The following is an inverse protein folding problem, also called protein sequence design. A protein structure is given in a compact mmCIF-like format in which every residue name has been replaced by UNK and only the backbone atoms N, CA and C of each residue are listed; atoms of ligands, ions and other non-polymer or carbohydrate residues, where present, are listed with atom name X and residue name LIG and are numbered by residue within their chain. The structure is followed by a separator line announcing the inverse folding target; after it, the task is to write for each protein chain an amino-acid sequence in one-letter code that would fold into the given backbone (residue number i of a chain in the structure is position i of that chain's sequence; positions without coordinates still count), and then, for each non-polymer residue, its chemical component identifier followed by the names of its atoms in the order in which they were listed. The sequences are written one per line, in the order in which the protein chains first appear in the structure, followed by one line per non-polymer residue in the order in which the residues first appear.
data_IF_521545231429
#
_entry.id   IF_521545231429
#
_cell.length_a   1.000
_cell.length_b   1.000
_cell.length_c   1.000
_cell.angle_alpha   90.00
_cell.angle_beta   90.00
_cell.angle_gamma   90.00
#
_symmetry.space_group_name_H-M   'P 1'
#
loop_
_entity.id
_entity.type
_entity.pdbx_description
1 polymer ?
#
# COMPACT_ATOMS: atom_id res chain seq x y z
N UNK A 1 -58.61 -44.01 -22.86
CA UNK A 1 -58.06 -43.17 -21.46
C UNK A 1 -57.02 -43.91 -20.44
N UNK A 2 -55.57 -44.24 -21.33
CA UNK A 2 -54.29 -44.63 -20.22
C UNK A 2 -53.55 -44.07 -20.49
N UNK A 3 -53.21 -42.75 -21.43
CA UNK A 3 -51.52 -42.40 -21.33
C UNK A 3 -51.50 -40.73 -20.50
N UNK A 4 -52.39 -40.44 -19.47
CA UNK A 4 -52.48 -39.25 -19.17
C UNK A 4 -51.60 -39.46 -17.52
N UNK A 5 -51.47 -40.26 -16.82
CA UNK A 5 -51.38 -40.49 -15.35
C UNK A 5 -49.85 -41.43 -15.13
N UNK A 6 -48.93 -41.00 -15.96
CA UNK A 6 -47.57 -41.28 -16.21
C UNK A 6 -46.54 -40.25 -16.05
N UNK A 7 -47.13 -39.18 -16.52
CA UNK A 7 -46.29 -38.09 -16.54
C UNK A 7 -45.98 -37.32 -14.85
N UNK A 8 -46.70 -38.03 -13.54
CA UNK A 8 -46.16 -36.95 -12.39
C UNK A 8 -45.36 -37.79 -11.59
N UNK A 9 -45.16 -39.43 -12.45
CA UNK A 9 -43.68 -40.34 -11.65
C UNK A 9 -43.15 -39.76 -12.00
N UNK A 10 -42.11 -39.89 -13.18
CA UNK A 10 -41.23 -39.16 -13.63
C UNK A 10 -40.54 -37.42 -13.00
N UNK A 11 -41.61 -36.94 -12.69
CA UNK A 11 -40.96 -35.37 -11.69
C UNK A 11 -40.81 -36.22 -10.64
N UNK A 12 -41.38 -36.82 -9.73
CA UNK A 12 -40.29 -36.89 -8.34
C UNK A 12 -39.35 -37.30 -8.39
N UNK A 13 -38.77 -38.46 -9.27
CA UNK A 13 -37.87 -39.20 -9.07
C UNK A 13 -36.67 -38.01 -9.51
N UNK A 14 -37.12 -36.92 -10.42
CA UNK A 14 -35.99 -36.19 -10.70
C UNK A 14 -35.56 -34.90 -9.85
N UNK A 15 -36.90 -34.31 -8.90
CA UNK A 15 -37.13 -33.11 -7.63
C UNK A 15 -36.25 -34.11 -6.59
N UNK A 16 -36.01 -35.43 -6.19
CA UNK A 16 -35.51 -36.22 -5.29
C UNK A 16 -33.99 -35.89 -4.96
N UNK A 17 -32.91 -36.07 -6.19
CA UNK A 17 -31.56 -35.80 -6.29
C UNK A 17 -31.33 -34.56 -6.43
N UNK A 18 -31.77 -33.05 -6.57
CA UNK A 18 -31.65 -32.23 -7.08
C UNK A 18 -31.65 -31.67 -5.46
N UNK A 19 -30.48 -32.13 -4.47
CA UNK A 19 -30.37 -31.94 -3.08
C UNK A 19 -29.74 -30.22 -3.11
N UNK A 20 -30.95 -29.19 -2.65
CA UNK A 20 -30.32 -27.92 -1.97
C UNK A 20 -29.29 -27.69 -1.16
N UNK A 21 -28.45 -28.81 -0.77
CA UNK A 21 -27.14 -28.70 -0.12
C UNK A 21 -26.35 -28.31 -0.62
N UNK A 22 -26.13 -28.29 -1.77
CA UNK A 22 -24.53 -27.91 -2.54
C UNK A 22 -24.53 -26.41 -2.67
N UNK A 23 -25.80 -25.62 -2.27
CA UNK A 23 -25.72 -24.61 -3.17
C UNK A 23 -25.23 -23.71 -1.30
N UNK A 24 -25.53 -24.18 -0.49
CA UNK A 24 -25.15 -23.88 1.49
C UNK A 24 -23.92 -23.72 1.37
N UNK A 25 -23.34 -24.64 0.69
CA UNK A 25 -22.06 -24.80 1.19
C UNK A 25 -20.70 -23.86 0.98
N UNK A 26 -21.20 -22.72 0.26
CA UNK A 26 -20.36 -22.25 0.11
C UNK A 26 -20.71 -20.66 0.81
N UNK A 27 -21.52 -20.75 1.66
CA UNK A 27 -21.97 -19.65 2.29
C UNK A 27 -20.53 -18.98 3.55
N UNK A 28 -20.14 -18.31 3.50
CA UNK A 28 -18.53 -17.84 4.16
C UNK A 28 -19.48 -17.28 5.54
N UNK A 29 -19.54 -17.58 6.36
CA UNK A 29 -19.98 -17.25 7.54
C UNK A 29 -19.64 -15.64 7.67
N UNK A 30 -20.61 -14.41 7.39
CA UNK A 30 -20.43 -13.58 7.67
C UNK A 30 -20.85 -12.76 8.75
N UNK A 31 -19.98 -14.03 9.85
CA UNK A 31 -20.89 -13.56 11.80
C UNK A 31 -19.35 -13.49 12.12
N UNK A 32 -18.18 -13.84 11.74
CA UNK A 32 -16.72 -13.35 12.44
C UNK A 32 -16.34 -12.29 11.87
N UNK A 33 -15.97 -11.48 12.78
CA UNK A 33 -15.38 -9.82 12.54
C UNK A 33 -14.48 -10.19 11.51
N UNK A 34 -14.53 -8.78 10.85
CA UNK A 34 -13.43 -8.68 9.71
C UNK A 34 -12.21 -8.55 9.94
N UNK A 35 -11.68 -8.07 11.41
CA UNK A 35 -10.76 -8.59 12.61
C UNK A 35 -10.48 -9.78 12.50
N UNK A 36 -11.46 -10.89 13.11
CA UNK A 36 -10.75 -12.24 13.16
C UNK A 36 -10.85 -13.01 12.03
N UNK A 37 -11.30 -12.47 11.04
CA UNK A 37 -10.42 -13.34 9.73
C UNK A 37 -9.48 -12.90 9.30
N UNK A 38 -8.78 -11.81 9.33
CA UNK A 38 -8.21 -11.38 9.08
C UNK A 38 -6.41 -12.04 10.06
N UNK A 39 -7.16 -11.79 10.98
CA UNK A 39 -5.91 -12.58 12.24
C UNK A 39 -5.94 -14.51 11.83
N UNK A 40 -6.86 -14.92 11.82
CA UNK A 40 -7.22 -16.14 11.11
C UNK A 40 -6.53 -16.19 9.92
N UNK A 41 -6.32 -15.49 9.26
CA UNK A 41 -5.32 -15.62 7.63
C UNK A 41 -4.15 -15.51 7.87
N UNK A 42 -3.42 -14.54 8.51
CA UNK A 42 -2.16 -13.99 9.19
C UNK A 42 -1.51 -15.16 9.92
N UNK A 43 -2.02 -15.53 10.86
CA UNK A 43 -1.64 -16.79 11.50
C UNK A 43 -1.60 -18.04 10.72
N UNK A 44 -2.37 -18.49 9.71
CA UNK A 44 -2.15 -19.41 8.77
C UNK A 44 -1.08 -19.31 8.06
N UNK A 45 -1.06 -18.19 7.38
CA UNK A 45 0.40 -18.25 6.54
C UNK A 45 1.44 -17.69 7.06
N UNK A 46 1.45 -17.22 8.44
CA UNK A 46 2.50 -17.26 8.81
C UNK A 46 3.85 -18.30 9.39
N UNK A 47 2.60 -19.77 9.70
CA UNK A 47 3.34 -21.15 9.86
C UNK A 47 3.18 -21.57 8.69
N UNK A 48 2.69 -21.15 7.67
CA UNK A 48 3.58 -22.07 6.09
C UNK A 48 4.40 -21.30 5.63
N UNK A 49 5.08 -22.45 5.17
CA UNK A 49 6.21 -21.93 4.44
C UNK A 49 5.93 -22.03 2.75
N UNK A 50 4.56 -21.25 2.68
CA UNK A 50 4.66 -20.68 1.39
C UNK A 50 5.54 -19.39 0.93
N UNK A 51 6.05 -19.36 0.18
CA UNK A 51 7.02 -18.33 -0.55
C UNK A 51 6.13 -16.95 -0.87
N UNK A 52 6.20 -15.77 -0.78
CA UNK A 52 5.78 -15.01 -1.16
C UNK A 52 5.73 -14.65 -2.70
N UNK A 53 4.89 -14.05 -3.58
CA UNK A 53 4.92 -13.86 -4.80
C UNK A 53 6.27 -12.35 -4.92
N UNK A 54 7.01 -12.92 -6.53
CA UNK A 54 8.20 -11.88 -6.15
C UNK A 54 7.26 -10.66 -6.85
N UNK A 55 7.43 -9.55 -6.42
CA UNK A 55 6.59 -8.41 -6.50
C UNK A 55 7.23 -6.93 -6.86
N UNK A 56 8.19 -6.53 -6.23
CA UNK A 56 9.09 -5.76 -6.16
C UNK A 56 10.33 -5.96 -7.55
N UNK A 57 10.42 -7.15 -7.91
CA UNK A 57 11.30 -7.57 -8.71
C UNK A 57 11.00 -7.78 -9.93
N UNK A 58 9.56 -8.22 -10.40
CA UNK A 58 8.70 -8.39 -11.39
C UNK A 58 8.13 -7.17 -11.74
N UNK A 59 7.59 -6.13 -11.40
CA UNK A 59 7.41 -4.57 -11.57
C UNK A 59 7.73 -3.70 -12.33
N UNK A 60 7.14 -3.44 -13.23
CA UNK A 60 7.92 -2.71 -14.25
C UNK A 60 8.04 -1.62 -13.55
N UNK A 61 9.21 -0.84 -13.24
CA UNK A 61 9.52 0.54 -12.96
C UNK A 61 8.91 1.68 -13.64
N UNK A 62 7.84 2.21 -13.16
CA UNK A 62 7.24 3.40 -13.91
C UNK A 62 7.91 4.55 -13.09
N UNK A 63 7.73 5.86 -14.05
CA UNK A 63 7.64 7.19 -13.44
C UNK A 63 6.93 7.56 -12.37
N UNK A 64 5.67 7.48 -11.86
CA UNK A 64 5.02 7.50 -10.78
C UNK A 64 5.74 6.54 -9.40
N UNK A 65 5.69 5.71 -9.63
CA UNK A 65 6.68 4.53 -8.78
C UNK A 65 8.03 5.11 -8.03
N UNK A 66 8.88 5.39 -8.76
CA UNK A 66 9.75 5.77 -8.98
C UNK A 66 9.66 7.48 -8.20
N UNK A 67 8.64 8.13 -8.35
CA UNK A 67 8.72 9.45 -7.71
C UNK A 67 8.04 9.32 -6.42
N UNK A 68 7.04 8.38 -6.02
CA UNK A 68 6.96 7.88 -4.83
C UNK A 68 7.84 7.47 -3.71
N UNK A 69 8.62 6.59 -4.46
CA UNK A 69 10.00 6.14 -3.78
C UNK A 69 10.89 7.33 -3.23
N UNK A 70 11.11 8.25 -4.32
CA UNK A 70 12.06 9.62 -4.02
C UNK A 70 11.50 10.41 -3.44
N UNK A 71 10.08 10.61 -3.15
CA UNK A 71 9.51 11.59 -2.68
C UNK A 71 9.66 11.42 -0.96
N UNK A 72 8.89 9.98 -0.60
CA UNK A 72 9.41 9.07 0.73
C UNK A 72 10.93 9.06 1.65
N UNK A 73 11.91 9.08 0.21
CA UNK A 73 13.01 8.97 1.00
C UNK A 73 13.69 10.16 0.71
N UNK A 74 13.14 11.52 0.08
CA UNK A 74 14.08 13.10 0.25
C UNK A 74 13.00 13.56 1.74
N UNK A 75 11.84 12.87 2.00
CA UNK A 75 10.96 13.06 3.25
C UNK A 75 11.83 13.31 4.58
N UNK A 76 12.03 11.29 4.73
CA UNK A 76 12.72 11.28 5.65
C UNK A 76 14.27 11.51 5.63
N UNK A 77 15.06 12.12 5.03
CA UNK A 77 16.39 12.63 4.80
C UNK A 77 16.58 14.32 4.98
N UNK A 78 15.29 14.91 4.48
CA UNK A 78 15.30 16.03 4.94
C UNK A 78 14.86 16.01 6.33
N UNK A 79 14.62 15.27 6.79
CA UNK A 79 13.84 14.85 8.24
C UNK A 79 14.86 14.86 9.07
N UNK A 80 15.84 13.97 8.56
CA UNK A 80 17.02 12.99 9.72
C UNK A 80 18.12 14.51 9.57
N UNK A 81 18.01 14.93 8.36
CA UNK A 81 19.36 16.50 8.58
C UNK A 81 18.46 17.29 9.36
N UNK A 82 17.58 18.12 9.34
CA UNK A 82 16.88 19.21 9.93
C UNK A 82 17.10 18.20 11.43
N UNK A 83 17.09 17.12 12.14
CA UNK A 83 17.22 16.46 13.41
C UNK A 83 18.48 16.31 14.14
N UNK A 84 18.99 15.77 13.04
CA UNK A 84 20.68 16.03 13.46
C UNK A 84 21.56 17.38 13.81
N UNK A 85 20.91 18.25 12.50
CA UNK A 85 21.48 19.74 12.66
C UNK A 85 20.70 20.10 14.59
N UNK A 86 19.71 19.82 14.43
CA UNK A 86 19.48 20.35 15.80
C UNK A 86 20.08 19.27 16.91
N UNK A 87 20.58 18.28 16.96
CA UNK A 87 21.14 17.58 17.64
C UNK A 87 22.75 17.96 18.14
N UNK A 88 22.97 18.27 17.16
CA UNK A 88 24.50 18.44 16.96
C UNK A 88 24.48 19.86 17.69
N UNK A 89 23.65 20.76 17.53
CA UNK A 89 23.71 22.11 17.73
C UNK A 89 23.49 22.79 19.60
N UNK A 90 22.56 21.06 19.97
CA UNK A 90 22.45 20.58 21.58
C UNK A 90 24.03 20.08 22.29
N UNK A 91 24.52 19.32 21.32
CA UNK A 91 25.25 18.56 22.15
C UNK A 91 26.66 18.94 21.82
N UNK A 92 27.13 19.63 21.04
CA UNK A 92 28.53 20.42 20.45
C UNK A 92 28.47 21.55 21.15
N UNK A 93 29.27 21.64 22.20
CA UNK A 93 29.81 23.20 22.16
C UNK A 93 30.75 23.56 21.08
N UNK A 94 30.01 24.58 20.22
CA UNK A 94 31.38 24.77 19.36
C UNK A 94 30.36 25.99 18.07
N UNK A 95 31.24 26.71 18.46
CA UNK A 95 30.77 28.30 17.41
C UNK A 95 30.77 28.00 16.05
N UNK A 96 29.40 28.20 15.56
CA UNK A 96 29.12 27.99 13.76
C UNK A 96 30.32 27.70 12.40
N UNK A 97 31.34 28.83 12.75
CA UNK A 97 32.16 28.73 12.02
C UNK A 97 32.94 27.03 12.18
N UNK A 98 33.25 26.50 13.12
CA UNK A 98 33.90 25.63 12.97
C UNK A 98 32.91 24.26 11.89
N UNK A 99 32.18 24.43 12.35
CA UNK A 99 30.86 23.51 11.63
C UNK A 99 31.32 23.62 10.32
N UNK A 100 31.22 24.94 9.84
CA UNK A 100 31.31 25.40 8.41
C UNK A 100 32.26 24.56 7.50
N UNK A 101 33.75 25.15 8.38
CA UNK A 101 34.97 24.55 8.34
C UNK A 101 35.04 23.07 8.17
N UNK A 102 34.55 22.52 8.74
CA UNK A 102 34.15 20.92 8.60
C UNK A 102 33.48 20.34 6.95
N UNK A 103 32.04 21.31 7.41
CA UNK A 103 31.34 20.93 5.75
C UNK A 103 32.05 21.28 4.63
N UNK A 104 33.16 22.08 4.22
CA UNK A 104 33.90 22.76 3.60
C UNK A 104 35.33 21.95 2.95
N UNK A 105 35.72 21.47 4.11
CA UNK A 105 36.67 20.60 4.54
C UNK A 105 35.83 18.89 3.48
N UNK A 106 34.88 18.99 3.54
CA UNK A 106 34.35 17.48 3.04
C UNK A 106 33.93 17.17 1.36
N UNK A 107 34.09 19.03 0.70
CA UNK A 107 34.02 19.19 -0.09
C UNK A 107 33.24 18.83 -1.03
N UNK A 108 32.11 18.58 -0.58
CA UNK A 108 30.66 18.56 -1.08
C UNK A 108 29.88 19.98 -1.77
N UNK A 109 30.35 20.81 -1.80
CA UNK A 109 29.83 22.05 -2.07
C UNK A 109 28.91 21.79 -3.09
N UNK A 110 29.12 21.58 -4.44
CA UNK A 110 28.77 21.83 -6.06
C UNK A 110 27.49 20.69 -5.56
N UNK A 111 27.86 19.35 -5.18
CA UNK A 111 26.86 18.15 -4.98
C UNK A 111 25.57 18.54 -3.29
N UNK A 112 26.03 19.07 -2.41
CA UNK A 112 25.15 19.93 -1.04
C UNK A 112 24.42 20.85 -1.85
N UNK A 113 24.65 21.82 -2.88
CA UNK A 113 23.62 22.89 -2.98
C UNK A 113 22.79 22.29 -4.32
N UNK A 114 23.63 21.18 -4.62
CA UNK A 114 22.24 21.27 -5.88
C UNK A 114 21.27 20.06 -5.50
N UNK A 115 21.82 19.11 -4.47
CA UNK A 115 20.38 18.70 -3.54
C UNK A 115 19.92 19.00 -2.81
N UNK A 116 20.57 20.22 -2.05
CA UNK A 116 19.52 21.04 -1.14
C UNK A 116 18.74 22.10 -2.34
N UNK A 117 18.85 22.38 -3.46
CA UNK A 117 18.41 23.05 -3.85
C UNK A 117 17.12 21.66 -4.69
N UNK A 118 17.30 20.63 -5.33
CA UNK A 118 16.10 20.21 -6.12
C UNK A 118 15.31 19.49 -4.75
N UNK A 119 16.43 18.87 -3.37
CA UNK A 119 15.20 18.00 -3.10
C UNK A 119 13.99 18.94 -2.21
N UNK A 120 14.39 19.68 -1.56
CA UNK A 120 13.14 20.50 -1.37
C UNK A 120 12.23 20.98 -2.24
N UNK A 121 12.71 21.24 -3.50
CA UNK A 121 11.91 21.49 -4.61
C UNK A 121 11.00 20.61 -5.39
N UNK A 122 11.79 19.46 -5.14
CA UNK A 122 11.04 18.15 -5.34
C UNK A 122 9.84 17.50 -4.30
N UNK A 123 10.53 17.71 -2.86
CA UNK A 123 9.31 17.42 -1.41
C UNK A 123 8.12 18.32 -2.15
N UNK A 124 8.24 19.52 -1.84
CA UNK A 124 7.57 20.71 -2.38
C UNK A 124 6.48 20.11 -3.21
N UNK A 125 6.98 20.42 -4.68
CA UNK A 125 5.87 20.06 -6.24
C UNK A 125 5.43 18.44 -5.90
N UNK A 126 6.24 17.90 -5.33
CA UNK A 126 4.79 16.19 -5.06
C UNK A 126 4.11 16.82 -4.13
N UNK A 127 4.11 17.40 -3.11
CA UNK A 127 3.48 17.39 -1.89
C UNK A 127 1.87 18.19 -2.81
N UNK A 128 2.08 19.62 -3.61
CA UNK A 128 1.57 19.90 -4.11
C UNK A 128 0.45 18.96 -5.43
N UNK A 129 1.20 18.29 -5.70
CA UNK A 129 0.37 17.11 -6.38
C UNK A 129 -0.76 15.86 -5.60
N UNK A 130 -0.01 16.01 -4.63
CA UNK A 130 -1.03 15.07 -3.86
C UNK A 130 -2.10 15.85 -3.30
N UNK A 131 -2.03 16.87 -2.91
CA UNK A 131 -2.90 17.93 -2.62
C UNK A 131 -4.38 17.81 -3.48
N UNK A 132 -3.88 17.78 -4.62
CA UNK A 132 -5.13 18.30 -6.08
C UNK A 132 -5.62 16.96 -6.55
N UNK A 133 -4.52 15.80 -5.76
CA UNK A 133 -5.65 14.91 -5.78
C UNK A 133 -6.33 14.22 -4.68
N UNK A 134 -6.11 14.86 -3.54
CA UNK A 134 -7.20 14.29 -2.36
C UNK A 134 -8.13 15.45 -2.23
N UNK A 135 -8.22 16.83 -3.00
CA UNK A 135 -9.28 17.42 -3.30
C UNK A 135 -10.39 17.39 -4.35
N UNK A 136 -9.56 15.90 -5.16
CA UNK A 136 -10.68 15.55 -5.83
C UNK A 136 -11.97 15.27 -5.61
N UNK A 137 -13.13 15.56 -6.27
CA UNK A 137 -14.64 15.21 -5.94
C UNK A 137 -14.50 13.63 -6.24
N UNK A 138 -15.53 12.81 -5.35
CA UNK A 138 -15.43 11.26 -5.37
C UNK A 138 -15.95 11.31 -7.13
N UNK A 139 -15.91 10.15 -7.75
CA UNK A 139 -16.51 9.34 -8.86
C UNK A 139 -18.32 9.18 -8.44
N UNK A 140 -18.94 9.48 -9.40
CA UNK A 140 -19.92 9.61 -9.46
C UNK A 140 -20.29 8.03 -8.92
N UNK A 141 -21.60 7.23 -8.34
CA UNK A 141 -21.93 6.14 -8.65
C UNK A 141 -21.89 5.47 -10.03
N UNK A 142 -21.70 4.18 -10.13
CA UNK A 142 -22.08 3.55 -11.09
C UNK A 142 -23.82 3.80 -11.34
N UNK A 143 -24.35 3.93 -12.90
CA UNK A 143 -25.58 4.26 -13.10
C UNK A 143 -25.91 2.47 -13.43
N UNK A 144 -26.92 1.92 -12.18
CA UNK A 144 -27.73 1.11 -12.61
C UNK A 144 -28.20 0.29 -14.01
#
# INVERSE_FOLDING_TARGET
MAALLWRPVGRYCLHGHLSPRLCIRNAVPLGTSAKEEMERFWSKNAGSNRPLSPHITIYSWSLPMAMSIVHRGTGVALSAGVSLFGLSALLLPGNFESHLELVKSLSLGPVLIHSAKFAPQRAVLGGAGRHVKSSAPAPPPPDD
#
